data_IF_350720368672
#
_entry.id   IF_350720368672
#
_cell.length_a   1.000
_cell.length_b   1.000
_cell.length_c   1.000
_cell.angle_alpha   90.00
_cell.angle_beta   90.00
_cell.angle_gamma   90.00
#
_symmetry.space_group_name_H-M   'P 1'
#
loop_
_entity.id
_entity.type
_entity.pdbx_description
1 polymer ?
#
# COMPACT_ATOMS: atom_id res chain seq x y z
N UNK A 1 -17.85 -0.89 33.67
CA UNK A 1 -18.81 -0.75 32.62
C UNK A 1 -18.70 0.16 31.45
N UNK A 2 -18.48 -0.41 30.00
CA UNK A 2 -18.16 0.08 28.96
C UNK A 2 -19.32 1.27 29.35
N UNK A 3 -19.13 2.77 28.90
CA UNK A 3 -20.38 3.79 28.76
C UNK A 3 -21.41 3.15 27.94
N UNK A 4 -21.41 2.15 26.69
CA UNK A 4 -22.69 1.84 26.21
C UNK A 4 -23.26 1.19 26.21
N UNK A 5 -23.56 0.20 27.69
CA UNK A 5 -24.20 -0.44 28.09
C UNK A 5 -24.32 -1.31 27.56
N UNK A 6 -23.49 -1.87 26.56
CA UNK A 6 -23.57 -3.63 25.60
C UNK A 6 -22.87 -4.27 25.97
N UNK A 7 -22.99 -5.65 26.24
CA UNK A 7 -22.29 -6.87 27.05
C UNK A 7 -21.12 -7.10 25.54
N UNK A 8 -20.08 -7.17 26.12
CA UNK A 8 -18.62 -7.49 25.38
C UNK A 8 -18.73 -8.77 24.11
N UNK A 9 -19.77 -9.91 24.37
CA UNK A 9 -19.68 -10.59 23.34
C UNK A 9 -21.08 -10.10 22.21
N UNK A 10 -21.68 -9.69 22.88
CA UNK A 10 -22.56 -8.58 21.65
C UNK A 10 -22.10 -7.49 21.15
N UNK A 11 -20.91 -6.81 21.45
CA UNK A 11 -20.11 -5.87 20.21
C UNK A 11 -19.33 -6.76 19.86
N UNK A 12 -18.75 -7.71 19.82
CA UNK A 12 -18.12 -8.76 19.29
C UNK A 12 -18.89 -9.72 17.91
N UNK A 13 -19.87 -9.50 17.96
CA UNK A 13 -20.70 -10.05 16.97
C UNK A 13 -21.39 -9.18 16.15
N UNK A 14 -21.84 -7.77 16.43
CA UNK A 14 -22.00 -6.62 15.98
C UNK A 14 -20.74 -6.22 15.45
N UNK A 15 -19.82 -6.28 15.37
CA UNK A 15 -18.32 -5.77 14.77
C UNK A 15 -18.10 -7.21 13.77
N UNK A 16 -18.13 -8.09 13.67
CA UNK A 16 -18.31 -9.07 12.91
C UNK A 16 -19.30 -9.27 11.84
N UNK A 17 -20.64 -8.65 12.37
CA UNK A 17 -21.60 -8.38 11.03
C UNK A 17 -21.52 -6.70 10.41
N UNK A 18 -20.94 -6.06 10.86
CA UNK A 18 -20.34 -4.88 10.21
C UNK A 18 -19.15 -4.58 9.46
N UNK A 19 -18.70 -5.82 9.27
CA UNK A 19 -17.93 -6.37 7.85
C UNK A 19 -18.74 -6.15 6.18
N UNK A 20 -19.92 -4.95 6.69
CA UNK A 20 -20.35 -4.50 5.77
C UNK A 20 -20.54 -2.63 5.59
N UNK A 21 -19.84 -2.46 6.93
CA UNK A 21 -19.93 -0.87 7.26
C UNK A 21 -18.65 -0.54 8.37
N UNK A 22 -17.29 -0.72 7.27
CA UNK A 22 -16.35 -0.62 8.30
C UNK A 22 -15.81 0.46 9.14
N UNK A 23 -16.93 1.71 8.96
CA UNK A 23 -16.87 3.17 9.26
C UNK A 23 -17.43 3.43 10.59
N UNK A 24 -18.23 2.68 10.87
CA UNK A 24 -18.92 2.59 12.50
C UNK A 24 -18.07 1.27 13.30
N UNK A 25 -17.33 0.62 13.27
CA UNK A 25 -16.49 -0.38 14.04
C UNK A 25 -15.20 0.30 14.24
N UNK A 26 -14.45 0.91 13.51
CA UNK A 26 -13.70 1.80 13.33
C UNK A 26 -13.66 3.15 14.58
N UNK A 27 -14.96 3.96 14.81
CA UNK A 27 -14.75 4.63 15.34
C UNK A 27 -14.98 4.53 17.25
N UNK A 28 -15.62 3.07 17.17
CA UNK A 28 -15.97 2.58 18.71
C UNK A 28 -14.25 1.72 19.25
N UNK A 29 -13.55 1.18 18.29
CA UNK A 29 -11.96 0.71 18.66
C UNK A 29 -11.28 2.05 19.14
N UNK A 30 -11.42 3.38 18.56
CA UNK A 30 -10.65 4.48 19.22
C UNK A 30 -10.81 5.04 20.28
N UNK A 31 -11.43 4.65 21.40
CA UNK A 31 -11.64 5.68 22.59
C UNK A 31 -10.21 5.53 23.23
N UNK A 32 -9.57 5.19 23.06
CA UNK A 32 -7.65 5.01 23.85
C UNK A 32 -6.78 4.61 23.01
N UNK A 33 -6.83 4.45 21.59
CA UNK A 33 -5.54 4.35 21.09
C UNK A 33 -4.94 5.47 20.44
N UNK A 34 -3.49 5.59 20.53
CA UNK A 34 -2.59 6.46 20.13
C UNK A 34 -2.79 6.92 18.57
N UNK A 35 -3.18 8.03 18.24
CA UNK A 35 -3.77 8.75 16.64
C UNK A 35 -2.55 7.79 15.71
N UNK A 36 -1.19 7.25 16.03
CA UNK A 36 -0.34 6.97 14.99
C UNK A 36 -0.48 5.23 14.84
N UNK A 37 -1.06 4.87 15.73
CA UNK A 37 -2.27 3.11 15.29
C UNK A 37 -3.34 3.69 14.87
N UNK A 38 -4.34 4.77 15.42
CA UNK A 38 -5.42 4.56 14.61
C UNK A 38 -5.23 4.66 13.18
N UNK A 39 -4.28 5.66 12.71
CA UNK A 39 -4.26 5.84 11.41
C UNK A 39 -3.41 4.51 10.47
N UNK A 40 -2.93 3.80 11.18
CA UNK A 40 -1.93 2.48 10.57
C UNK A 40 -3.35 1.50 10.83
N UNK A 41 -4.23 1.32 11.53
CA UNK A 41 -5.25 0.56 11.33
C UNK A 41 -6.46 0.96 10.03
N UNK A 42 -6.43 2.17 10.09
CA UNK A 42 -7.54 2.86 9.07
C UNK A 42 -6.67 3.14 7.71
N UNK A 43 -4.98 2.54 7.50
CA UNK A 43 -4.38 2.22 6.29
C UNK A 43 -4.65 0.38 5.73
N UNK A 44 -4.78 -0.16 7.04
CA UNK A 44 -4.45 -1.63 6.90
C UNK A 44 -6.64 -2.10 6.58
N UNK A 45 -7.25 -1.20 6.96
CA UNK A 45 -8.74 -1.64 6.81
C UNK A 45 -9.57 -0.84 5.44
N UNK A 46 -8.96 0.14 5.76
CA UNK A 46 -9.72 1.01 4.92
C UNK A 46 -9.71 0.94 3.23
N UNK A 47 -10.54 0.65 2.27
CA UNK A 47 -10.04 1.18 0.56
C UNK A 47 -9.74 1.70 0.58
N UNK A 48 -7.94 2.02 -0.23
CA UNK A 48 -7.21 3.40 -0.18
C UNK A 48 -7.98 4.01 -0.76
N UNK A 49 -8.70 4.15 -1.33
CA UNK A 49 -9.56 5.30 -2.06
C UNK A 49 -10.15 6.36 -0.48
N UNK A 50 -10.39 5.96 0.35
CA UNK A 50 -10.87 6.61 1.43
C UNK A 50 -9.89 7.02 1.99
N UNK A 51 -8.69 7.47 2.13
CA UNK A 51 -7.83 7.98 2.91
C UNK A 51 -6.92 9.21 2.09
N UNK A 52 -6.95 9.97 3.17
CA UNK A 52 -7.33 11.82 2.66
C UNK A 52 -5.73 12.14 2.63
N UNK A 53 -5.23 12.89 2.07
CA UNK A 53 -4.26 13.21 2.16
C UNK A 53 -3.79 14.12 3.48
N UNK A 54 -4.74 14.83 3.90
CA UNK A 54 -4.57 15.82 5.38
C UNK A 54 -4.44 15.06 6.53
N UNK A 55 -4.46 13.57 6.46
CA UNK A 55 -4.42 12.42 8.03
C UNK A 55 -2.93 12.45 7.69
N UNK A 56 -2.04 12.71 6.95
CA UNK A 56 -0.72 13.13 6.79
C UNK A 56 0.49 14.17 6.73
N UNK A 57 -0.30 15.32 7.11
CA UNK A 57 0.21 16.82 7.12
C UNK A 57 1.05 17.10 8.65
N UNK A 58 0.51 16.07 9.57
CA UNK A 58 0.20 16.30 11.10
C UNK A 58 1.43 15.54 11.61
N UNK A 59 2.14 14.45 10.44
CA UNK A 59 2.86 13.56 11.15
C UNK A 59 4.40 14.28 10.93
N UNK A 60 5.19 14.01 12.37
CA UNK A 60 6.37 13.90 12.26
C UNK A 60 7.20 13.13 11.44
N UNK A 61 8.76 13.12 11.40
CA UNK A 61 9.80 12.53 11.11
C UNK A 61 9.26 10.80 10.97
N UNK A 62 9.34 10.62 12.10
CA UNK A 62 9.50 9.43 12.82
C UNK A 62 8.24 8.23 12.67
N UNK A 63 6.96 9.00 12.33
CA UNK A 63 6.22 8.59 12.49
C UNK A 63 5.93 8.60 10.92
N UNK A 64 6.30 9.30 9.80
CA UNK A 64 6.06 9.11 8.67
C UNK A 64 6.82 7.78 8.30
N UNK A 65 8.46 7.77 8.85
CA UNK A 65 9.36 6.61 8.93
C UNK A 65 8.45 5.37 9.26
N UNK A 66 7.72 5.35 10.03
CA UNK A 66 6.84 4.03 10.47
C UNK A 66 5.93 3.78 9.91
N UNK A 67 5.23 4.82 9.16
CA UNK A 67 3.64 4.49 7.99
C UNK A 67 4.17 4.17 6.17
N UNK A 68 5.40 5.16 6.22
CA UNK A 68 5.84 4.40 4.97
C UNK A 68 5.69 2.82 4.16
N UNK A 69 6.06 1.83 4.92
CA UNK A 69 5.88 0.46 4.83
C UNK A 69 4.77 0.34 4.48
N UNK A 70 3.65 0.46 5.07
CA UNK A 70 1.95 0.19 4.66
C UNK A 70 1.59 1.48 3.42
N UNK A 71 2.10 2.49 3.52
CA UNK A 71 1.57 3.21 2.07
C UNK A 71 2.41 2.80 0.87
N UNK A 72 3.64 2.62 1.01
CA UNK A 72 4.32 2.14 -0.37
C UNK A 72 3.53 0.19 -1.35
N UNK A 73 3.14 -0.27 -0.51
CA UNK A 73 1.82 -1.02 -1.30
C UNK A 73 0.55 -0.62 -1.59
N UNK A 74 0.27 0.29 -0.92
CA UNK A 74 -1.32 1.47 -1.03
C UNK A 74 -1.29 1.77 -2.44
N UNK A 75 -0.19 2.76 -2.72
CA UNK A 75 0.13 3.03 -3.79
C UNK A 75 -0.14 2.38 -5.23
N UNK A 76 -0.19 0.67 -4.85
CA UNK A 76 -0.08 0.22 -6.25
C UNK A 76 -1.43 0.10 -6.70
N UNK A 77 -2.48 0.17 -5.85
CA UNK A 77 -3.98 0.03 -6.07
C UNK A 77 -5.03 0.99 -6.57
N UNK A 78 -4.06 2.54 -6.35
CA UNK A 78 -4.33 3.53 -6.46
C UNK A 78 -4.94 4.13 -7.38
N UNK A 79 -4.58 3.65 -8.40
CA UNK A 79 -4.35 4.87 -9.73
C UNK A 79 -5.70 4.30 -10.55
N UNK A 80 -6.11 3.57 -10.19
CA UNK A 80 -7.76 3.32 -11.17
C UNK A 80 -8.57 4.61 -11.20
N UNK A 81 -8.27 5.68 -9.69
CA UNK A 81 -8.98 6.73 -9.16
C UNK A 81 -8.32 7.18 -8.68
N UNK A 82 -7.18 8.00 -9.16
CA UNK A 82 -6.39 9.88 -8.80
C UNK A 82 -6.77 10.06 -7.25
N UNK A 83 -5.77 9.76 -6.49
CA UNK A 83 -4.96 10.80 -5.41
C UNK A 83 -3.61 10.95 -5.27
N UNK A 84 -3.22 11.43 -6.39
CA UNK A 84 -1.83 12.33 -6.95
C UNK A 84 -1.22 13.24 -5.51
N UNK A 85 -2.36 13.52 -5.07
CA UNK A 85 -1.65 14.29 -3.30
C UNK A 85 -1.07 12.76 -2.69
N UNK A 86 -1.58 11.91 -2.30
CA UNK A 86 -0.39 10.88 -1.88
C UNK A 86 0.28 10.37 -2.14
N UNK A 87 0.48 10.23 -3.47
CA UNK A 87 1.57 9.71 -4.27
C UNK A 87 2.61 10.66 -4.16
N UNK A 88 2.59 11.91 -4.35
CA UNK A 88 3.33 13.07 -4.25
C UNK A 88 3.46 12.81 -2.56
N UNK A 89 2.98 12.87 -1.76
CA UNK A 89 3.40 12.91 -0.75
C UNK A 89 4.48 11.25 -0.40
N UNK A 90 3.98 10.23 -0.52
CA UNK A 90 5.10 8.73 -0.37
C UNK A 90 6.49 9.24 -1.13
N UNK A 91 6.23 9.92 -2.75
CA UNK A 91 7.93 10.04 -3.60
C UNK A 91 8.32 11.09 -2.69
N UNK A 92 7.98 12.27 -2.38
CA UNK A 92 8.94 13.11 -1.46
C UNK A 92 9.24 12.45 0.15
N UNK A 93 8.72 11.91 0.59
CA UNK A 93 8.48 10.83 1.86
C UNK A 93 9.51 10.16 1.93
N UNK A 94 9.95 9.17 0.81
CA UNK A 94 10.79 8.32 0.42
C UNK A 94 12.36 9.19 -0.13
N UNK A 95 12.09 9.86 -1.00
CA UNK A 95 13.31 10.74 -1.51
C UNK A 95 13.97 11.68 -0.30
N UNK A 96 13.26 12.38 0.72
CA UNK A 96 13.69 12.60 1.86
C UNK A 96 14.43 12.02 3.19
N UNK A 97 14.63 10.92 2.63
CA UNK A 97 15.31 9.54 3.93
C UNK A 97 16.86 9.28 3.53
N UNK A 98 17.36 9.04 4.04
CA UNK A 98 18.94 8.57 3.87
C UNK A 98 19.00 7.09 2.99
N UNK A 99 19.98 7.18 1.69
CA UNK A 99 19.38 6.25 0.80
C UNK A 99 19.49 4.80 1.05
N UNK A 100 19.89 4.64 2.35
CA UNK A 100 20.05 2.93 2.15
C UNK A 100 18.48 2.54 3.28
N UNK A 101 18.22 3.85 4.13
CA UNK A 101 16.78 3.35 4.98
C UNK A 101 15.69 3.80 3.83
N UNK A 102 15.68 4.54 2.77
CA UNK A 102 14.62 4.33 1.62
C UNK A 102 14.43 3.00 0.98
N UNK A 103 15.66 3.08 0.52
CA UNK A 103 15.87 1.35 -0.52
C UNK A 103 15.13 0.74 0.61
N UNK A 104 15.54 0.59 1.72
CA UNK A 104 15.06 -0.66 2.80
C UNK A 104 13.61 -0.85 3.18
N UNK A 105 13.06 0.62 3.43
CA UNK A 105 12.02 0.55 3.32
C UNK A 105 10.73 0.29 1.90
N UNK A 106 11.26 0.64 1.20
CA UNK A 106 10.91 0.51 0.16
C UNK A 106 10.62 -1.08 -0.39
N UNK A 107 11.84 -1.65 -0.50
CA UNK A 107 12.05 -3.18 -0.97
C UNK A 107 11.47 -3.85 0.18
N UNK A 108 11.52 -4.12 1.35
CA UNK A 108 10.63 -4.63 2.30
C UNK A 108 9.01 -4.70 2.47
N UNK A 109 8.35 -3.55 1.63
CA UNK A 109 7.40 -3.24 1.83
C UNK A 109 6.66 -3.95 0.34
N UNK A 110 6.91 -3.90 -0.27
CA UNK A 110 7.18 -4.61 -1.75
C UNK A 110 6.98 -5.96 -1.29
N UNK A 111 8.04 -6.86 -0.95
CA UNK A 111 8.44 -8.08 -0.29
C UNK A 111 7.15 -8.49 0.15
N UNK A 112 6.91 -7.72 1.08
CA UNK A 112 5.85 -8.19 2.01
C UNK A 112 4.40 -8.07 1.11
N UNK A 113 4.18 -7.39 0.57
CA UNK A 113 2.78 -6.92 -0.35
C UNK A 113 2.75 -8.17 -1.47
N UNK A 114 4.24 -8.57 -2.21
CA UNK A 114 3.89 -10.09 -3.09
C UNK A 114 3.87 -11.27 -2.66
N UNK A 115 4.70 -11.22 -1.05
CA UNK A 115 4.06 -12.62 0.00
C UNK A 115 3.08 -12.52 -0.27
N UNK A 116 1.97 -11.69 0.05
CA UNK A 116 0.16 -11.59 0.78
C UNK A 116 -0.31 -12.39 -1.21
N UNK A 117 0.37 -12.63 -2.02
CA UNK A 117 -0.47 -13.35 -3.13
C UNK A 117 -0.23 -14.71 -3.43
N UNK A 118 -0.93 -15.08 -1.87
CA UNK A 118 -0.86 -16.14 -1.77
C UNK A 118 -2.17 -17.46 -3.09
N UNK A 119 -2.58 -16.99 -3.55
CA UNK A 119 -3.51 -17.79 -4.50
C UNK A 119 -2.49 -17.62 -6.09
N UNK A 120 -1.88 -16.67 -6.33
CA UNK A 120 -0.95 -16.67 -7.10
C UNK A 120 -0.13 -17.99 -8.02
N UNK A 121 0.63 -18.28 -7.10
CA UNK A 121 1.33 -19.86 -7.25
C UNK A 121 0.68 -21.05 -7.56
N UNK A 122 -1.03 -20.73 -7.56
CA UNK A 122 -2.19 -21.82 -7.73
C UNK A 122 -2.98 -21.14 -8.90
N UNK A 123 -2.71 -20.31 -9.46
CA UNK A 123 -3.34 -19.27 -10.82
C UNK A 123 -3.03 -19.73 -11.97
N UNK A 124 -4.28 -19.91 -12.68
CA UNK A 124 -3.35 -20.51 -13.97
C UNK A 124 -2.61 -19.07 -14.54
N UNK A 125 -2.12 -19.72 -16.08
CA UNK A 125 -0.99 -18.83 -16.28
C UNK A 125 -1.68 -17.74 -16.96
N UNK A 126 -2.86 -17.42 -17.78
CA UNK A 126 -3.85 -16.10 -17.81
C UNK A 126 -3.81 -15.34 -16.28
N UNK A 127 -4.70 -16.16 -15.77
CA UNK A 127 -5.07 -15.60 -14.07
C UNK A 127 -3.98 -14.64 -13.53
N UNK A 128 -2.83 -15.24 -13.34
CA UNK A 128 -1.46 -14.86 -12.99
C UNK A 128 -1.40 -13.11 -14.04
N UNK A 129 -1.34 -13.62 -14.97
CA UNK A 129 -1.40 -12.41 -15.95
C UNK A 129 -2.11 -11.05 -15.46
N UNK A 130 -3.37 -11.45 -15.53
CA UNK A 130 -4.46 -10.68 -15.00
C UNK A 130 -4.53 -10.40 -13.59
N UNK A 131 -4.06 -11.26 -12.52
CA UNK A 131 -3.43 -10.31 -11.75
C UNK A 131 -2.35 -10.01 -11.26
N UNK A 132 -1.65 -10.00 -11.94
CA UNK A 132 -0.49 -8.59 -12.16
C UNK A 132 -0.43 -7.71 -12.74
N UNK A 133 -1.34 -7.52 -13.68
CA UNK A 133 -1.45 -6.37 -14.30
C UNK A 133 -2.60 -5.75 -13.60
N UNK A 134 -3.45 -6.12 -12.86
CA UNK A 134 -4.88 -5.56 -11.95
C UNK A 134 -3.94 -4.69 -10.61
N UNK A 135 -3.32 -5.78 -9.90
CA UNK A 135 -2.24 -5.56 -8.54
C UNK A 135 -1.16 -4.88 -8.84
N UNK A 136 -0.26 -4.58 -9.78
CA UNK A 136 0.81 -3.73 -9.96
C UNK A 136 0.53 -2.53 -10.59
N UNK A 137 -0.65 -2.59 -11.47
CA UNK A 137 -1.12 -1.17 -12.16
C UNK A 137 -0.04 -0.70 -13.01
N UNK A 138 1.25 -0.84 -12.93
CA UNK A 138 2.43 -0.35 -13.31
C UNK A 138 2.78 0.48 -14.45
N UNK A 139 1.92 0.45 -15.72
CA UNK A 139 1.68 1.29 -16.68
C UNK A 139 0.91 2.85 -16.56
N UNK A 140 0.51 2.36 -15.37
CA UNK A 140 -0.93 3.89 -14.59
C UNK A 140 0.50 4.57 -13.40
N UNK A 141 0.84 3.80 -12.77
CA UNK A 141 1.81 4.29 -11.43
C UNK A 141 2.20 5.35 -11.18
N UNK A 142 2.21 6.62 -10.86
CA UNK A 142 3.18 7.77 -11.08
C UNK A 142 4.56 7.46 -9.39
N UNK A 143 4.32 6.31 -9.22
CA UNK A 143 5.41 6.31 -7.66
C UNK A 143 6.85 5.66 -8.12
N UNK A 144 6.80 5.48 -9.20
CA UNK A 144 8.27 5.18 -10.34
C UNK A 144 8.51 6.44 -10.72
N UNK A 145 8.28 7.36 -10.41
CA UNK A 145 8.79 8.90 -10.52
C UNK A 145 9.74 9.58 -9.39
N UNK A 146 9.78 8.69 -8.56
CA UNK A 146 10.33 8.76 -7.14
C UNK A 146 12.33 8.51 -7.70
N UNK A 147 12.80 9.21 -6.37
CA UNK A 147 14.43 8.95 -7.09
C UNK A 147 14.60 7.46 -6.54
N UNK A 148 14.14 7.29 -5.29
CA UNK A 148 14.15 5.44 -4.51
C UNK A 148 13.78 4.37 -5.60
N UNK A 149 12.30 4.71 -6.22
CA UNK A 149 12.03 3.96 -6.92
C UNK A 149 12.92 3.10 -8.29
N UNK A 150 13.68 4.49 -8.49
CA UNK A 150 14.38 4.58 -10.18
C UNK A 150 15.72 3.64 -9.37
N UNK A 151 16.27 4.15 -8.59
CA UNK A 151 17.30 3.53 -7.85
C UNK A 151 17.24 2.11 -7.56
N UNK A 152 16.14 2.00 -7.05
CA UNK A 152 15.58 0.14 -6.87
C UNK A 152 15.33 -0.34 -7.93
N UNK A 153 15.53 -0.05 -9.21
CA UNK A 153 14.39 -0.47 -10.09
C UNK A 153 15.05 -2.16 -10.33
N UNK A 154 16.57 -2.62 -10.36
CA UNK A 154 16.63 -3.75 -10.56
C UNK A 154 16.90 -4.76 -9.80
N UNK A 155 16.62 -4.37 -8.10
CA UNK A 155 16.54 -5.24 -6.66
C UNK A 155 15.07 -5.38 -6.77
N UNK A 156 14.32 -4.31 -6.93
CA UNK A 156 12.70 -4.93 -6.82
C UNK A 156 12.30 -5.70 -8.32
N UNK A 157 12.98 -5.65 -9.28
CA UNK A 157 13.32 -6.43 -10.27
C UNK A 157 13.41 -8.28 -10.18
N UNK A 158 14.47 -8.23 -9.30
CA UNK A 158 15.66 -9.41 -8.86
C UNK A 158 13.80 -10.32 -7.44
N UNK A 159 13.72 -9.28 -7.08
CA UNK A 159 12.76 -9.50 -5.92
C UNK A 159 11.31 -9.92 -6.55
N UNK A 160 10.71 -9.70 -7.27
CA UNK A 160 9.75 -9.76 -8.28
C UNK A 160 9.91 -11.33 -8.88
N UNK A 161 11.12 -11.87 -9.41
CA UNK A 161 12.24 -12.99 -9.79
C UNK A 161 11.55 -13.98 -9.08
N UNK A 162 12.58 -13.46 -7.50
CA UNK A 162 12.69 -14.68 -6.71
C UNK A 162 11.48 -15.07 -5.63
N UNK A 163 10.05 -13.78 -5.67
CA UNK A 163 8.71 -14.32 -4.85
C UNK A 163 8.07 -14.92 -5.75
N UNK A 164 8.20 -14.55 -7.82
CA UNK A 164 6.79 -14.92 -8.33
C UNK A 164 7.28 -15.01 -9.71
N UNK A 165 8.34 -15.45 -9.56
CA UNK A 165 8.98 -16.11 -11.29
C UNK A 165 9.51 -14.58 -12.33
N UNK A 166 9.86 -15.79 -13.49
CA UNK A 166 10.02 -14.82 -14.64
C UNK A 166 8.90 -13.96 -15.27
N UNK A 167 8.26 -15.26 -15.02
CA UNK A 167 7.05 -14.44 -15.34
C UNK A 167 6.10 -12.90 -15.07
N UNK A 168 6.33 -12.66 -13.87
CA UNK A 168 6.06 -11.45 -13.36
C UNK A 168 7.22 -10.53 -13.48
N UNK A 169 8.03 -10.72 -13.84
CA UNK A 169 9.18 -9.74 -14.40
C UNK A 169 9.13 -9.17 -15.70
N UNK A 170 8.36 -10.16 -16.51
CA UNK A 170 8.09 -9.43 -17.89
C UNK A 170 7.05 -8.70 -17.55
N UNK A 171 6.02 -9.11 -17.13
CA UNK A 171 4.91 -8.15 -16.62
C UNK A 171 5.50 -6.30 -15.94
N UNK A 172 6.59 -6.77 -15.05
CA UNK A 172 7.10 -5.77 -14.50
C UNK A 172 7.88 -4.55 -15.69
N UNK A 173 8.71 -4.75 -16.18
CA UNK A 173 9.38 -4.33 -16.87
C UNK A 173 8.20 -3.58 -18.84
N UNK A 174 7.58 -4.57 -18.73
CA UNK A 174 6.51 -3.49 -19.58
C UNK A 174 5.52 -2.85 -18.89
N UNK A 175 5.42 -2.90 -17.87
CA UNK A 175 4.52 -1.99 -16.85
C UNK A 175 5.16 -0.37 -16.75
N UNK A 176 6.81 -0.88 -15.90
CA UNK A 176 7.83 0.43 -15.92
C UNK A 176 7.79 1.22 -17.26
N UNK A 177 8.04 0.35 -18.68
CA UNK A 177 8.36 1.30 -19.43
C UNK A 177 7.17 2.19 -20.10
N UNK A 178 5.97 1.85 -19.80
CA UNK A 178 4.41 2.46 -20.13
C UNK A 178 4.67 3.98 -19.25
N UNK A 179 4.70 3.48 -17.85
CA UNK A 179 4.86 4.72 -17.02
C UNK A 179 5.86 5.73 -17.30
N UNK A 180 7.19 5.59 -17.69
CA UNK A 180 8.36 6.33 -18.18
C UNK A 180 7.98 6.77 -19.47
N UNK A 181 7.46 5.93 -20.51
CA UNK A 181 6.91 6.96 -21.43
C UNK A 181 5.89 8.24 -21.29
N UNK A 182 4.67 7.68 -20.47
CA UNK A 182 3.70 8.96 -20.03
C UNK A 182 4.17 9.52 -19.46
N UNK A 183 5.26 9.68 -18.47
CA UNK A 183 6.23 11.02 -18.24
C UNK A 183 7.11 11.97 -18.78
N UNK A 184 7.40 11.91 -20.23
CA UNK A 184 7.52 12.13 -21.10
C UNK A 184 6.92 12.99 -22.41
N UNK A 185 5.82 12.55 -22.39
CA UNK A 185 4.64 13.37 -22.83
C UNK A 185 4.09 14.34 -22.24
#
# INVERSE_FOLDING_TARGET
MLASGLEPARCRKLLLKASRYREGALIYRLSGTDRLEELKLEIKNSYFKLLRPEWFSELNRDEVIEILPLLVPASLHWEPHGNGGLMNFINVALDALPRDLASRIYLDAFARYLRSFGYYARATPEEKVGMLKEFMCLDRLHIYRSATARENRQALQDLIRDLLGEEAVAVYQAGLDAALAASRG
#
